data_IF_214121942928
#
_entry.id   IF_214121942928
#
_cell.length_a   1.000
_cell.length_b   1.000
_cell.length_c   1.000
_cell.angle_alpha   90.00
_cell.angle_beta   90.00
_cell.angle_gamma   90.00
#
_symmetry.space_group_name_H-M   'P 1'
#
loop_
_entity.id
_entity.type
_entity.pdbx_description
1 polymer ?
#
# COMPACT_ATOMS: atom_id res chain seq x y z
N UNK A 1 -12.22 8.10 -11.16
CA UNK A 1 -11.48 8.03 -9.72
C UNK A 1 -10.89 9.24 -9.09
N UNK A 2 -11.10 9.73 -8.14
CA UNK A 2 -10.53 10.18 -6.99
C UNK A 2 -9.77 9.39 -5.71
N UNK A 3 -8.17 10.19 -5.81
CA UNK A 3 -7.40 9.63 -5.19
C UNK A 3 -7.86 10.45 -3.89
N UNK A 4 -7.68 9.82 -2.30
CA UNK A 4 -7.77 10.96 -1.77
C UNK A 4 -6.33 11.16 -0.87
N UNK A 5 -6.07 12.12 -0.61
CA UNK A 5 -4.73 12.46 -0.37
C UNK A 5 -4.58 13.37 0.67
N UNK A 6 -3.90 13.21 2.11
CA UNK A 6 -3.58 14.31 3.59
C UNK A 6 -2.57 14.36 3.26
N UNK A 7 -1.48 15.80 3.93
CA UNK A 7 -0.50 15.94 3.99
C UNK A 7 -0.20 15.65 5.80
N UNK A 8 0.50 14.87 6.42
CA UNK A 8 0.64 15.02 7.65
C UNK A 8 2.03 16.03 7.83
N UNK A 9 2.64 16.15 9.11
CA UNK A 9 3.48 16.69 9.96
C UNK A 9 4.28 15.34 10.30
N UNK A 10 5.22 15.26 10.50
CA UNK A 10 6.05 14.17 11.00
C UNK A 10 6.19 13.40 12.01
N UNK A 11 5.58 14.59 13.39
CA UNK A 11 4.93 14.61 14.29
C UNK A 11 4.07 14.27 14.30
N UNK A 12 3.37 13.85 13.60
CA UNK A 12 1.56 13.45 13.89
C UNK A 12 1.87 11.85 14.31
N UNK A 13 0.42 11.89 15.60
CA UNK A 13 0.19 10.70 16.07
C UNK A 13 -0.44 9.20 14.92
N UNK A 14 0.20 8.30 15.10
CA UNK A 14 -0.23 7.45 14.23
C UNK A 14 -1.61 7.05 14.71
N UNK A 15 -2.27 7.34 15.70
CA UNK A 15 -3.70 6.59 16.10
C UNK A 15 -4.92 8.23 15.32
N UNK A 16 -3.92 9.34 15.31
CA UNK A 16 -4.59 10.05 14.44
C UNK A 16 -5.40 9.79 12.70
N UNK A 17 -3.98 8.96 12.00
CA UNK A 17 -3.99 8.58 10.97
C UNK A 17 -4.12 7.01 10.95
N UNK A 18 -4.82 6.43 11.85
CA UNK A 18 -5.63 5.31 12.05
C UNK A 18 -7.55 5.93 11.77
N UNK A 19 -7.56 6.82 12.73
CA UNK A 19 -8.56 6.74 13.22
C UNK A 19 -9.08 8.39 11.62
N UNK A 20 -8.30 8.68 10.88
CA UNK A 20 -8.61 9.27 9.64
C UNK A 20 -8.69 8.01 8.61
N UNK A 21 -8.19 7.17 8.82
CA UNK A 21 -8.72 6.30 7.28
C UNK A 21 -9.93 5.68 7.66
N UNK A 22 -9.93 4.88 8.94
CA UNK A 22 -11.13 4.31 9.66
C UNK A 22 -12.19 5.12 9.45
N UNK A 23 -12.37 6.07 10.31
CA UNK A 23 -13.69 7.14 10.56
C UNK A 23 -14.38 8.12 9.08
N UNK A 24 -13.04 8.90 9.03
CA UNK A 24 -13.40 9.89 7.48
C UNK A 24 -13.38 9.45 6.65
N UNK A 25 -12.07 8.31 6.17
CA UNK A 25 -12.41 8.03 5.25
C UNK A 25 -12.84 6.58 4.91
N UNK A 26 -13.60 6.38 5.90
CA UNK A 26 -14.61 4.86 5.87
C UNK A 26 -13.55 3.62 5.21
N UNK A 27 -12.69 3.27 5.62
CA UNK A 27 -11.61 2.19 4.98
C UNK A 27 -12.03 0.89 5.66
N UNK A 28 -12.43 -0.03 5.44
CA UNK A 28 -12.48 -1.06 6.02
C UNK A 28 -11.33 -1.50 7.39
N UNK A 29 -11.56 -1.82 8.51
CA UNK A 29 -10.48 -2.55 8.64
C UNK A 29 -9.69 -4.02 8.42
N UNK A 30 -8.44 -4.18 8.18
CA UNK A 30 -8.09 -4.74 7.31
C UNK A 30 -7.51 -5.98 8.22
N UNK A 31 -7.80 -7.86 7.89
CA UNK A 31 -7.57 -8.63 8.50
C UNK A 31 -5.97 -8.84 8.24
N UNK A 32 -5.54 -8.09 7.19
CA UNK A 32 -4.04 -8.46 6.80
C UNK A 32 -3.01 -6.97 6.67
N UNK A 33 -2.18 -6.48 6.85
CA UNK A 33 -1.15 -5.57 6.75
C UNK A 33 0.02 -6.13 5.82
N UNK A 34 0.30 -5.42 4.42
CA UNK A 34 1.55 -6.07 3.83
C UNK A 34 1.72 -4.45 3.70
N UNK A 35 3.15 -4.31 3.95
CA UNK A 35 4.14 -3.41 4.10
C UNK A 35 5.19 -4.06 2.48
N UNK A 36 5.07 -3.34 1.32
CA UNK A 36 5.98 -3.49 0.44
C UNK A 36 6.70 -2.04 0.10
N UNK A 37 8.32 -2.53 0.44
CA UNK A 37 9.25 -1.69 0.32
C UNK A 37 9.97 -1.61 -0.84
N UNK A 38 10.07 -0.89 -1.70
CA UNK A 38 10.68 -0.97 -2.91
C UNK A 38 11.98 -0.99 -2.85
N UNK A 39 13.44 -1.47 -3.62
CA UNK A 39 14.75 -1.02 -3.92
C UNK A 39 14.20 0.29 -4.29
N UNK A 40 15.92 0.53 -3.57
CA UNK A 40 16.48 2.28 -3.94
C UNK A 40 17.20 1.99 -5.77
N UNK A 41 17.08 1.10 -6.15
CA UNK A 41 18.14 0.55 -7.33
C UNK A 41 16.86 -0.13 -8.59
N UNK A 42 17.34 0.50 -9.19
CA UNK A 42 16.10 0.14 -10.79
C UNK A 42 17.32 -1.43 -11.14
N UNK A 43 16.47 -2.52 -10.79
CA UNK A 43 17.23 -3.59 -10.71
C UNK A 43 15.31 -4.31 -11.55
N UNK A 44 15.39 -4.06 -12.58
CA UNK A 44 14.22 -4.63 -13.62
C UNK A 44 14.23 -6.43 -12.96
N UNK A 45 13.36 -6.58 -12.52
CA UNK A 45 12.61 -8.10 -12.24
C UNK A 45 12.48 -8.54 -13.92
N UNK A 46 12.62 -9.91 -13.98
CA UNK A 46 12.35 -10.29 -15.14
C UNK A 46 11.27 -10.50 -15.21
N UNK A 47 10.50 -10.34 -16.29
CA UNK A 47 8.98 -10.19 -16.89
C UNK A 47 7.74 -11.27 -16.07
N UNK A 48 8.31 -12.40 -16.29
CA UNK A 48 7.71 -13.80 -15.56
C UNK A 48 8.02 -13.48 -13.99
N UNK A 49 8.70 -13.06 -13.38
CA UNK A 49 8.64 -13.05 -11.93
C UNK A 49 7.77 -11.52 -11.60
N UNK A 50 8.11 -10.65 -12.55
CA UNK A 50 6.63 -9.34 -11.98
C UNK A 50 5.59 -9.68 -12.05
N UNK A 51 4.91 -10.50 -13.42
CA UNK A 51 3.89 -11.40 -13.21
C UNK A 51 3.54 -11.89 -12.08
N UNK A 52 4.11 -12.62 -12.05
CA UNK A 52 3.83 -13.94 -10.56
C UNK A 52 3.76 -12.62 -8.97
N UNK A 53 4.21 -11.84 -9.02
CA UNK A 53 4.67 -10.94 -7.59
C UNK A 53 3.32 -10.30 -7.97
N UNK A 54 2.94 -9.46 -9.14
CA UNK A 54 2.06 -8.70 -9.30
C UNK A 54 0.48 -9.53 -9.29
N UNK A 55 0.27 -10.87 -9.31
CA UNK A 55 -1.28 -11.61 -9.06
C UNK A 55 -0.89 -12.14 -7.91
N UNK A 56 0.13 -12.43 -7.16
CA UNK A 56 0.08 -12.80 -5.69
C UNK A 56 -0.42 -11.73 -4.95
N UNK A 57 0.35 -10.38 -5.29
CA UNK A 57 -0.03 -9.44 -4.37
C UNK A 57 -1.83 -9.18 -5.00
N UNK A 58 -2.04 -9.07 -5.62
CA UNK A 58 -3.33 -8.90 -6.04
C UNK A 58 -4.65 -9.95 -5.82
N UNK A 59 -3.86 -11.44 -5.40
CA UNK A 59 -4.98 -12.33 -5.11
C UNK A 59 -4.73 -12.22 -3.48
N UNK A 60 -4.03 -12.20 -2.94
CA UNK A 60 -3.40 -11.80 -1.42
C UNK A 60 -4.74 -10.06 -0.83
N UNK A 61 -4.62 -9.34 -1.49
CA UNK A 61 -5.41 -8.21 -0.85
C UNK A 61 -6.86 -8.76 -1.24
N UNK A 62 -7.24 -9.08 -2.24
CA UNK A 62 -8.56 -9.79 -2.61
C UNK A 62 -9.14 -10.82 -1.88
N UNK A 63 -8.60 -11.93 -1.20
CA UNK A 63 -9.24 -12.56 -0.98
C UNK A 63 -8.98 -12.50 0.80
N UNK A 64 -8.02 -11.91 1.29
CA UNK A 64 -7.78 -11.42 2.72
C UNK A 64 -8.38 -10.12 3.37
N UNK A 65 -8.87 -9.54 2.41
CA UNK A 65 -9.80 -7.88 2.81
C UNK A 65 -7.81 -7.36 2.81
N UNK A 66 -6.99 -7.40 2.54
CA UNK A 66 -5.37 -6.91 3.18
C UNK A 66 -5.58 -5.42 3.41
N UNK A 67 -4.90 -4.67 3.50
CA UNK A 67 -4.04 -3.15 3.29
C UNK A 67 -2.82 -3.56 2.53
N UNK A 68 -2.47 -2.95 1.64
CA UNK A 68 -1.31 -2.79 0.71
C UNK A 68 -0.66 -1.39 0.99
N UNK A 69 0.48 -1.16 1.69
CA UNK A 69 0.74 -0.39 2.16
C UNK A 69 1.97 0.24 1.14
N UNK A 70 2.30 0.95 0.41
CA UNK A 70 3.85 1.23 -0.35
C UNK A 70 4.24 3.09 -0.27
N UNK A 71 5.59 2.76 -0.33
CA UNK A 71 5.85 3.99 -0.62
C UNK A 71 5.53 5.54 -1.41
N UNK A 72 4.13 4.99 -2.06
CA UNK A 72 3.71 5.77 -3.29
C UNK A 72 4.81 6.70 -4.44
N UNK A 73 5.70 5.92 -4.64
CA UNK A 73 6.89 6.80 -5.65
C UNK A 73 6.46 6.05 -6.96
N UNK A 74 7.19 6.42 -8.04
CA UNK A 74 7.31 6.01 -9.37
C UNK A 74 8.29 5.80 -10.18
N UNK A 75 9.17 5.26 -8.16
CA UNK A 75 10.41 4.74 -9.17
C UNK A 75 10.93 3.28 -9.30
N UNK A 76 9.69 2.46 -9.87
CA UNK A 76 10.03 0.98 -9.91
C UNK A 76 9.67 -0.14 -11.40
N UNK A 77 9.66 0.72 -12.53
CA UNK A 77 9.11 0.31 -14.16
C UNK A 77 9.94 -1.06 -14.16
#
# INVERSE_FOLDING_TARGET
MYMQYVRLHYETCPELVLHLLLHEWKIRVPNLVISIVGGLANAPLQAKLQQVVKHGILRAAKTTGAWIVTNGLDIGR
#
